data_IF_996684539053
#
_entry.id   IF_996684539053
#
_cell.length_a   1.000
_cell.length_b   1.000
_cell.length_c   1.000
_cell.angle_alpha   90.00
_cell.angle_beta   90.00
_cell.angle_gamma   90.00
#
_symmetry.space_group_name_H-M   'P 1'
#
loop_
_entity.id
_entity.type
_entity.pdbx_description
1 polymer ?
#
# COMPACT_ATOMS: atom_id res chain seq x y z
N UNK A 1 12.14 4.87 -33.73
CA UNK A 1 10.83 4.93 -32.26
C UNK A 1 11.57 3.47 -31.34
N UNK A 2 11.45 4.93 -29.50
CA UNK A 2 12.65 3.70 -28.89
C UNK A 2 11.17 3.05 -27.93
N UNK A 3 11.07 1.74 -28.55
CA UNK A 3 9.91 0.21 -28.00
C UNK A 3 9.83 -0.16 -27.00
N UNK A 4 11.22 0.02 -25.83
CA UNK A 4 11.65 -0.01 -24.80
C UNK A 4 10.65 1.25 -23.72
N UNK A 5 11.08 2.03 -24.15
CA UNK A 5 9.80 3.10 -23.77
C UNK A 5 8.48 3.29 -23.83
N UNK A 6 7.99 3.00 -25.11
CA UNK A 6 7.00 2.31 -25.19
C UNK A 6 6.32 1.16 -24.08
N UNK A 7 6.76 0.06 -24.27
CA UNK A 7 7.06 -1.00 -22.96
C UNK A 7 6.31 -0.75 -21.93
N UNK A 8 7.14 0.55 -21.59
CA UNK A 8 7.24 0.86 -19.86
C UNK A 8 5.70 1.70 -19.64
N UNK A 9 5.90 2.73 -20.65
CA UNK A 9 4.69 3.48 -20.79
C UNK A 9 3.14 2.36 -20.94
N UNK A 10 3.63 1.54 -21.40
CA UNK A 10 2.19 0.83 -21.60
C UNK A 10 2.13 -0.56 -20.87
N UNK A 11 2.50 -0.43 -19.62
CA UNK A 11 2.54 -1.67 -18.71
C UNK A 11 1.31 -1.77 -18.15
N UNK A 12 1.17 -2.65 -18.35
CA UNK A 12 -0.56 -3.04 -17.47
C UNK A 12 -0.75 -4.22 -16.88
N UNK A 13 -1.46 -4.06 -15.50
CA UNK A 13 -1.61 -4.98 -14.55
C UNK A 13 -2.76 -6.20 -15.17
N UNK A 14 -2.73 -7.64 -15.55
CA UNK A 14 -3.31 -8.32 -14.90
C UNK A 14 -4.20 -9.15 -13.91
N UNK A 15 -2.70 -9.31 -12.82
CA UNK A 15 -3.28 -9.60 -11.52
C UNK A 15 -2.59 -8.53 -10.80
N UNK A 16 -2.08 -8.73 -9.35
CA UNK A 16 -1.81 -8.05 -8.33
C UNK A 16 -2.13 -8.86 -7.43
N UNK A 17 -1.14 -8.81 -6.42
CA UNK A 17 -0.77 -10.29 -4.84
C UNK A 17 -0.35 -9.23 -4.35
N UNK A 18 -0.63 -9.12 -2.95
CA UNK A 18 0.05 -9.06 -1.72
C UNK A 18 0.37 -9.93 -0.75
N UNK A 19 2.29 -10.03 -0.37
CA UNK A 19 2.05 -11.23 0.66
C UNK A 19 2.99 -10.32 1.92
N UNK A 20 3.35 -10.69 2.83
CA UNK A 20 3.64 -10.65 3.47
C UNK A 20 4.80 -9.34 3.92
N UNK A 21 5.49 -9.40 2.99
CA UNK A 21 6.80 -8.74 2.78
C UNK A 21 7.26 -8.46 1.15
N UNK A 22 6.29 -8.49 0.30
CA UNK A 22 6.06 -8.31 -0.76
C UNK A 22 5.23 -7.74 -1.79
N UNK A 23 5.08 -7.08 -2.90
CA UNK A 23 4.14 -6.73 -4.00
C UNK A 23 4.28 -7.29 -5.28
N UNK A 24 3.31 -8.30 -5.73
CA UNK A 24 3.67 -8.65 -6.96
C UNK A 24 2.52 -8.42 -8.03
N UNK A 25 2.89 -8.33 -9.45
CA UNK A 25 2.13 -8.06 -10.48
C UNK A 25 2.57 -8.87 -11.58
N UNK A 26 1.27 -9.36 -11.71
CA UNK A 26 1.37 -10.08 -13.16
C UNK A 26 1.26 -9.00 -14.59
N UNK A 27 1.67 -9.15 -15.78
CA UNK A 27 1.35 -7.98 -16.33
C UNK A 27 0.68 -8.82 -17.62
N UNK A 28 0.10 -7.94 -18.39
CA UNK A 28 -0.67 -8.36 -19.39
C UNK A 28 0.47 -9.00 -21.00
N UNK A 29 1.83 -8.93 -20.54
CA UNK A 29 2.45 -9.44 -21.34
C UNK A 29 2.98 -10.66 -21.12
N UNK A 30 2.94 -10.88 -19.85
CA UNK A 30 3.20 -12.33 -19.51
C UNK A 30 4.37 -12.29 -18.49
N UNK A 31 4.76 -11.10 -18.23
CA UNK A 31 5.85 -10.96 -17.09
C UNK A 31 5.07 -10.69 -15.55
N UNK A 32 5.87 -11.13 -14.45
CA UNK A 32 5.82 -10.61 -13.57
C UNK A 32 6.98 -9.93 -12.99
N UNK A 33 6.44 -9.02 -12.00
CA UNK A 33 7.26 -8.34 -11.34
C UNK A 33 6.98 -8.55 -9.55
N UNK A 34 8.15 -8.27 -9.48
CA UNK A 34 7.84 -8.33 -7.30
C UNK A 34 8.80 -7.52 -6.78
N UNK A 35 8.34 -6.40 -6.09
CA UNK A 35 8.78 -5.39 -5.33
C UNK A 35 8.97 -5.30 -4.00
N UNK A 36 9.64 -5.03 -2.87
CA UNK A 36 9.50 -5.05 -1.77
C UNK A 36 8.56 -4.10 -1.30
N UNK A 37 8.00 -4.27 -0.28
CA UNK A 37 6.18 -3.86 0.58
C UNK A 37 7.19 -2.70 1.11
N UNK A 38 7.86 -2.85 1.88
CA UNK A 38 8.38 -1.66 2.21
C UNK A 38 9.38 -0.49 1.25
N UNK A 39 9.19 -0.54 0.49
CA UNK A 39 9.30 0.52 -0.25
C UNK A 39 8.37 1.43 -0.70
N UNK A 40 7.19 0.96 0.11
CA UNK A 40 5.80 1.91 -0.40
C UNK A 40 5.14 1.83 1.33
N UNK A 41 5.26 2.86 2.36
CA UNK A 41 5.31 2.84 3.61
C UNK A 41 3.74 3.16 3.93
N UNK A 42 2.76 2.73 3.00
CA UNK A 42 1.36 3.25 3.33
C UNK A 42 0.83 1.64 3.17
N UNK A 43 1.67 0.95 2.34
CA UNK A 43 1.55 -0.32 2.29
C UNK A 43 2.07 -1.06 3.41
N UNK A 44 3.23 -0.98 3.64
CA UNK A 44 3.80 -1.52 4.93
C UNK A 44 3.28 -1.40 6.04
N UNK A 45 2.47 -0.47 6.58
CA UNK A 45 2.25 0.20 7.77
C UNK A 45 0.65 -0.19 7.67
N UNK A 46 0.15 -0.67 6.56
CA UNK A 46 -1.23 -1.11 6.69
C UNK A 46 -1.17 -2.53 7.26
N UNK A 47 -2.80 -3.02 7.54
CA UNK A 47 -3.12 -4.65 7.84
C UNK A 47 -3.37 -5.30 6.71
N UNK A 48 -2.95 -6.37 6.64
CA UNK A 48 -3.04 -7.55 5.99
C UNK A 48 -4.85 -7.03 5.04
N UNK A 49 -5.91 -6.46 5.86
CA UNK A 49 -6.82 -6.78 4.79
C UNK A 49 -7.06 -5.66 4.21
N UNK A 50 -6.47 -4.60 4.43
CA UNK A 50 -5.98 -3.33 3.62
C UNK A 50 -5.17 -3.39 2.59
N UNK A 51 -4.12 -4.16 2.51
CA UNK A 51 -3.32 -4.39 1.71
C UNK A 51 -4.06 -4.96 0.27
N UNK A 52 -4.89 -5.80 0.75
CA UNK A 52 -5.70 -6.67 -0.07
C UNK A 52 -7.14 -6.28 -0.69
N UNK A 53 -7.29 -5.16 -0.45
CA UNK A 53 -8.33 -4.47 -0.73
C UNK A 53 -7.73 -3.35 -1.43
N UNK A 54 -8.02 -4.05 -3.11
CA UNK A 54 -6.97 -2.43 -3.33
C UNK A 54 -7.82 -2.72 -5.23
N UNK A 55 -7.91 -1.94 -6.18
CA UNK A 55 -8.93 -1.64 -7.63
C UNK A 55 -7.49 -1.45 -8.47
N UNK A 56 -7.87 -2.13 -9.46
CA UNK A 56 -7.01 -1.76 -10.67
C UNK A 56 -7.66 -1.05 -11.78
N UNK A 57 -7.61 0.39 -11.86
CA UNK A 57 -7.81 1.35 -12.82
C UNK A 57 -7.08 1.36 -14.23
N UNK A 58 -7.58 2.11 -15.14
CA UNK A 58 -7.13 2.77 -16.22
C UNK A 58 -6.39 1.55 -17.12
N UNK A 59 -7.34 0.72 -17.59
CA UNK A 59 -7.11 -0.67 -18.37
C UNK A 59 -5.71 -1.89 -17.85
N UNK A 60 -5.49 -1.01 -16.44
CA UNK A 60 -4.37 -2.03 -15.93
C UNK A 60 -2.71 -1.21 -15.74
N UNK A 61 -3.28 -0.33 -16.23
CA UNK A 61 -1.89 0.80 -15.77
C UNK A 61 -2.01 1.48 -13.84
N UNK A 62 -2.68 1.27 -13.17
CA UNK A 62 -2.65 1.67 -12.18
C UNK A 62 -3.21 0.92 -11.12
N UNK A 63 -2.97 1.28 -9.77
CA UNK A 63 -3.39 0.13 -8.87
C UNK A 63 -3.49 1.30 -7.60
N UNK A 64 -5.04 1.18 -6.55
CA UNK A 64 -5.36 2.18 -5.99
C UNK A 64 -5.74 0.97 -4.91
N UNK A 65 -5.11 1.61 -3.67
CA UNK A 65 -5.63 1.01 -2.22
C UNK A 65 -6.64 1.93 -1.63
N UNK A 66 -7.76 2.18 -1.33
CA UNK A 66 -8.90 3.25 -0.98
C UNK A 66 -8.50 3.40 0.81
N UNK A 67 -8.41 2.68 1.01
CA UNK A 67 -8.31 2.57 2.33
C UNK A 67 -6.82 3.15 3.28
N UNK A 68 -5.88 3.18 2.55
CA UNK A 68 -4.87 3.38 2.53
C UNK A 68 -3.95 4.71 1.74
N UNK A 69 -5.20 5.42 0.97
CA UNK A 69 -4.86 6.06 -0.05
C UNK A 69 -3.52 6.32 -0.37
N UNK A 70 -3.60 5.32 -1.14
CA UNK A 70 -2.19 5.03 -2.13
C UNK A 70 -2.59 4.41 -3.59
N UNK A 71 -1.76 5.21 -4.47
CA UNK A 71 -1.74 4.86 -5.95
C UNK A 71 -0.52 4.63 -6.30
N UNK A 72 -0.47 3.35 -6.98
CA UNK A 72 1.13 2.73 -7.67
C UNK A 72 0.58 2.99 -9.53
N UNK A 73 1.57 3.53 -10.14
CA UNK A 73 1.78 2.83 -11.26
C UNK A 73 2.14 2.22 -11.43
N UNK A 74 1.70 0.87 -12.68
CA UNK A 74 2.81 -0.07 -12.85
C UNK A 74 3.95 0.01 -13.63
N UNK A 75 3.86 1.13 -14.24
CA UNK A 75 4.96 1.54 -15.19
C UNK A 75 6.01 1.90 -14.06
N UNK A 76 5.89 2.63 -13.02
CA UNK A 76 6.52 3.05 -12.03
C UNK A 76 7.39 1.58 -11.48
N UNK A 77 6.49 1.47 -11.12
CA UNK A 77 6.74 -0.23 -10.37
C UNK A 77 7.67 -1.35 -10.97
N UNK A 78 7.12 -1.02 -12.60
CA UNK A 78 8.56 -1.88 -13.45
C UNK A 78 9.93 -1.15 -13.70
N UNK A 79 10.02 0.48 -13.17
CA UNK A 79 10.89 1.12 -13.52
C UNK A 79 12.01 1.37 -11.78
N UNK A 80 10.95 0.18 -10.94
CA UNK A 80 11.79 0.41 -9.86
C UNK A 80 11.82 1.44 -8.96
N UNK A 81 10.89 2.38 -9.01
CA UNK A 81 10.34 3.47 -8.51
C UNK A 81 9.65 2.91 -7.13
N UNK A 82 10.53 3.97 -6.30
CA UNK A 82 10.00 3.72 -4.28
C UNK A 82 9.22 4.62 -4.32
N UNK A 83 7.97 4.78 -3.10
CA UNK A 83 7.55 5.94 -2.67
C UNK A 83 8.23 7.31 -2.54
N UNK A 84 7.66 8.57 -3.00
CA UNK A 84 8.24 9.74 -2.41
C UNK A 84 7.68 9.87 -1.23
N UNK A 85 6.87 9.39 -0.35
CA UNK A 85 6.69 9.81 0.78
C UNK A 85 7.60 10.16 1.96
N UNK A 86 7.33 11.63 2.47
CA UNK A 86 8.50 12.36 2.65
C UNK A 86 7.93 11.35 4.76
N UNK A 87 8.98 11.55 5.43
CA UNK A 87 8.74 10.75 7.03
C UNK A 87 7.61 12.16 7.72
N UNK A 88 7.11 13.17 7.58
CA UNK A 88 6.55 14.32 7.84
C UNK A 88 4.78 13.89 7.03
N UNK A 89 4.87 14.10 6.29
CA UNK A 89 3.69 12.99 5.57
C UNK A 89 3.34 11.45 6.01
N UNK A 90 4.01 10.81 5.75
CA UNK A 90 3.53 9.53 6.39
C UNK A 90 3.45 9.64 7.99
N UNK A 91 3.84 10.16 8.58
CA UNK A 91 3.79 10.25 10.21
C UNK A 91 2.31 11.35 10.30
N UNK A 92 1.79 12.34 9.31
CA UNK A 92 0.35 12.55 8.95
C UNK A 92 -0.44 11.84 8.94
N UNK A 93 -0.35 11.26 8.38
CA UNK A 93 -0.91 9.59 7.61
C UNK A 93 -1.33 9.02 8.32
N UNK A 94 -0.08 8.27 9.27
CA UNK A 94 -0.29 7.84 10.85
C UNK A 94 -1.29 8.04 11.65
N UNK A 95 -0.87 9.66 11.98
CA UNK A 95 -1.90 10.08 12.86
C UNK A 95 -2.91 10.26 13.12
N UNK A 96 -3.33 10.20 11.53
CA UNK A 96 -4.73 10.74 11.49
C UNK A 96 -5.87 9.42 11.30
N UNK A 97 -5.00 8.05 11.23
CA UNK A 97 -5.73 7.03 11.23
C UNK A 97 -5.87 6.50 12.34
N UNK A 98 -5.28 6.80 14.04
CA UNK A 98 -5.59 6.38 15.08
C UNK A 98 -6.99 6.96 15.62
N UNK A 99 -7.57 6.05 16.12
CA UNK A 99 -8.44 5.99 16.95
C UNK A 99 -8.57 7.61 17.54
N UNK A 100 -9.83 8.36 17.18
CA UNK A 100 -9.76 9.54 18.59
C UNK A 100 -9.96 9.04 20.01
N UNK A 101 -9.57 9.74 20.30
CA UNK A 101 -9.49 9.07 22.04
C UNK A 101 -10.77 9.92 22.43
N UNK A 102 -11.26 10.13 22.62
CA UNK A 102 -12.37 11.23 23.23
C UNK A 102 -12.00 11.12 24.18
N UNK A 103 -11.27 11.62 24.55
CA UNK A 103 -10.84 11.69 25.27
C UNK A 103 -10.40 11.00 25.29
N UNK A 104 -10.74 10.97 25.70
CA UNK A 104 -10.33 10.31 26.02
C UNK A 104 -10.50 9.96 26.32
N UNK A 105 -10.94 9.93 26.65
CA UNK A 105 -11.09 9.71 27.07
C UNK A 105 -10.93 9.00 27.34
N UNK A 106 -11.09 8.92 28.12
CA UNK A 106 -10.82 8.31 28.50
C UNK A 106 -10.77 7.02 28.32
N UNK A 107 -10.99 7.12 28.57
CA UNK A 107 -10.65 5.78 28.97
C UNK A 107 -10.89 5.16 29.14
N UNK A 108 -10.57 5.00 29.24
CA UNK A 108 -10.73 3.49 29.23
C UNK A 108 -9.94 3.06 28.97
N UNK A 109 -9.94 2.68 29.02
CA UNK A 109 -9.58 2.16 28.81
C UNK A 109 -8.96 1.62 28.68
N UNK A 110 -9.21 1.62 28.86
CA UNK A 110 -8.58 1.17 28.31
C UNK A 110 -8.36 0.25 28.48
N UNK A 111 -8.33 -0.23 28.18
CA UNK A 111 -7.99 -0.10 28.57
C UNK A 111 -7.57 -0.97 27.69
N UNK A 112 -7.17 -1.53 27.80
CA UNK A 112 -7.19 -1.99 27.36
C UNK A 112 -6.65 -3.03 26.98
N UNK A 113 -7.35 -2.52 26.81
CA UNK A 113 -7.09 -3.43 26.46
C UNK A 113 -6.28 -3.28 25.40
N UNK A 114 -6.71 -3.56 25.24
CA UNK A 114 -5.74 -3.27 25.04
C UNK A 114 -5.22 -3.86 24.57
N UNK A 115 -5.82 -4.11 24.99
CA UNK A 115 -5.19 -4.35 24.60
C UNK A 115 -4.26 -5.11 24.16
N UNK A 116 -4.93 -5.15 24.16
CA UNK A 116 -4.54 -5.32 23.56
C UNK A 116 -4.41 -6.13 23.03
N UNK A 117 -5.16 -5.71 23.13
CA UNK A 117 -4.54 -6.16 22.34
C UNK A 117 -3.96 -6.34 21.90
N UNK A 118 -4.07 -5.95 21.83
CA UNK A 118 -3.67 -5.80 21.48
C UNK A 118 -2.72 -6.36 20.35
N UNK A 119 -3.28 -6.22 20.52
CA UNK A 119 -2.95 -6.16 20.29
C UNK A 119 -2.40 -6.03 19.48
N UNK A 120 -2.65 -6.33 19.58
CA UNK A 120 -1.69 -5.95 19.21
C UNK A 120 -1.39 -6.05 18.28
N UNK A 121 -1.71 -6.14 17.97
CA UNK A 121 -0.80 -6.29 17.44
C UNK A 121 -0.60 -6.30 17.05
N UNK A 122 -0.82 -6.04 17.14
CA UNK A 122 -0.46 -5.80 16.29
C UNK A 122 -0.13 -5.75 16.18
N UNK A 123 -0.06 -6.03 15.77
CA UNK A 123 -0.83 -5.80 14.92
C UNK A 123 -0.80 -5.53 14.42
#
# INVERSE_FOLDING_TARGET
MNSLVVQVQEAHARAVRVSGDGLTVDLVDGRTITVPLIWYPRLWHGTLRERSHFEIFGDGSYIHWPDLDEDLTVSGLLAGRRSGESPQSLKKWQDSRKPKRRGANGGPSNKRLQSARRERARG
#
